data_IF_375232291227
#
_entry.id   IF_375232291227
#
_cell.length_a   1.000
_cell.length_b   1.000
_cell.length_c   1.000
_cell.angle_alpha   90.00
_cell.angle_beta   90.00
_cell.angle_gamma   90.00
#
_symmetry.space_group_name_H-M   'P 1'
#
loop_
_entity.id
_entity.type
_entity.pdbx_description
1 polymer ?
#
# COMPACT_ATOMS: atom_id res chain seq x y z
N UNK A 1 3.95 -14.22 8.05
CA UNK A 1 2.96 -12.80 7.14
C UNK A 1 2.30 -12.14 8.41
N UNK A 2 0.94 -13.12 9.31
CA UNK A 2 0.16 -11.94 9.77
C UNK A 2 1.07 -11.47 11.20
N UNK A 3 1.94 -12.29 11.85
CA UNK A 3 2.77 -11.48 12.77
C UNK A 3 3.42 -10.09 12.19
N UNK A 4 3.96 -10.20 11.02
CA UNK A 4 4.23 -8.99 10.54
C UNK A 4 3.57 -7.95 10.68
N UNK A 5 2.67 -7.89 9.82
CA UNK A 5 1.10 -7.31 9.96
C UNK A 5 0.99 -6.65 11.06
N UNK A 6 0.57 -7.55 11.99
CA UNK A 6 0.62 -6.90 13.75
C UNK A 6 1.22 -6.12 13.73
N UNK A 7 2.93 -6.43 13.94
CA UNK A 7 3.78 -5.82 14.20
C UNK A 7 4.24 -4.47 13.31
N UNK A 8 4.39 -4.73 12.02
CA UNK A 8 4.45 -3.00 11.27
C UNK A 8 3.03 -2.19 11.25
N UNK A 9 1.89 -2.82 11.20
CA UNK A 9 0.50 -2.25 11.57
C UNK A 9 0.51 -1.22 12.85
N UNK A 10 1.37 -2.15 14.09
CA UNK A 10 1.38 -1.23 15.33
C UNK A 10 2.21 0.12 14.74
N UNK A 11 3.37 -0.30 14.00
CA UNK A 11 4.28 0.69 14.29
C UNK A 11 3.79 1.96 12.86
N UNK A 12 3.35 1.62 12.64
CA UNK A 12 2.85 2.27 11.35
C UNK A 12 1.60 3.58 12.02
N UNK A 13 1.14 2.63 12.81
CA UNK A 13 -0.33 2.92 13.56
C UNK A 13 0.34 4.36 15.00
N UNK A 14 1.47 4.15 14.82
CA UNK A 14 1.93 4.85 16.03
C UNK A 14 2.26 6.23 15.67
N UNK A 15 3.15 5.84 14.80
CA UNK A 15 3.41 6.90 13.64
C UNK A 15 2.49 8.13 12.90
N UNK A 16 1.19 7.35 12.62
CA UNK A 16 0.64 8.45 11.69
C UNK A 16 -0.53 8.75 12.78
N UNK A 17 -0.36 8.57 13.93
CA UNK A 17 -1.25 8.44 15.59
C UNK A 17 -0.60 10.54 15.72
N UNK A 18 0.91 10.18 15.82
CA UNK A 18 1.86 11.44 16.01
C UNK A 18 1.92 12.57 14.92
N UNK A 19 1.62 12.06 13.18
CA UNK A 19 1.85 12.93 12.16
C UNK A 19 0.57 13.78 12.49
N UNK A 20 -0.58 13.22 12.53
CA UNK A 20 -2.02 13.29 12.34
C UNK A 20 -2.25 14.90 13.95
N UNK A 21 -1.59 14.50 15.00
CA UNK A 21 -1.52 15.14 16.16
C UNK A 21 -0.68 16.69 15.62
N UNK A 22 0.95 16.38 15.08
CA UNK A 22 1.39 17.84 14.80
C UNK A 22 0.87 18.40 13.60
N UNK A 23 0.09 17.65 12.73
CA UNK A 23 -0.71 18.49 11.49
C UNK A 23 -2.16 18.69 12.05
N UNK A 24 -2.55 18.55 13.62
CA UNK A 24 -3.62 19.19 13.75
C UNK A 24 -3.52 20.69 14.80
N UNK A 25 -2.43 20.37 15.29
CA UNK A 25 -1.44 22.04 15.44
C UNK A 25 -1.48 22.77 14.89
N UNK A 26 -0.79 22.54 13.78
CA UNK A 26 -0.30 23.19 12.78
C UNK A 26 -0.45 22.80 11.04
N UNK A 27 -1.98 23.46 10.76
CA UNK A 27 -2.95 22.64 9.50
C UNK A 27 -1.75 23.98 8.49
N UNK A 28 -1.10 23.11 7.79
CA UNK A 28 0.04 23.56 6.60
C UNK A 28 0.04 22.46 5.49
N UNK A 29 -0.01 23.22 4.06
CA UNK A 29 0.11 22.38 2.99
C UNK A 29 1.60 22.06 3.46
N UNK A 30 2.04 20.92 2.64
CA UNK A 30 3.37 20.15 3.09
C UNK A 30 3.48 19.49 3.89
N UNK A 31 2.61 19.27 5.32
CA UNK A 31 2.37 19.40 6.11
C UNK A 31 4.17 18.66 7.07
N UNK A 32 4.24 17.26 6.36
CA UNK A 32 5.27 16.51 7.00
C UNK A 32 6.72 16.91 7.00
N UNK A 33 6.97 17.64 5.79
CA UNK A 33 8.05 18.58 5.63
C UNK A 33 8.29 19.69 6.03
N UNK A 34 7.15 20.44 5.80
CA UNK A 34 7.44 21.90 6.48
C UNK A 34 7.25 22.14 8.33
N UNK A 35 6.34 20.29 8.49
CA UNK A 35 6.74 20.09 10.54
C UNK A 35 7.83 19.82 10.77
N UNK A 36 8.90 19.06 9.90
CA UNK A 36 10.11 18.85 9.64
C UNK A 36 11.07 20.10 10.05
N UNK A 37 11.20 21.19 9.19
CA UNK A 37 11.81 22.11 8.91
C UNK A 37 11.14 23.42 10.09
N UNK A 38 10.56 23.25 10.47
CA UNK A 38 10.15 23.64 11.69
C UNK A 38 10.17 23.44 13.39
N UNK A 39 9.90 22.15 13.58
CA UNK A 39 9.98 21.34 14.67
C UNK A 39 11.32 20.71 15.33
N UNK A 40 12.19 20.59 13.65
CA UNK A 40 13.55 19.99 14.34
C UNK A 40 14.31 20.42 13.54
N UNK A 41 15.07 20.87 12.69
CA UNK A 41 15.97 21.63 11.53
C UNK A 41 15.35 21.64 10.61
N UNK A 42 15.90 23.06 9.67
CA UNK A 42 16.05 23.22 8.51
C UNK A 42 16.21 22.27 7.31
N UNK A 43 17.87 21.74 8.19
CA UNK A 43 18.41 20.75 6.96
C UNK A 43 17.61 19.13 6.46
N UNK A 44 16.83 18.80 8.30
CA UNK A 44 16.00 17.77 8.33
C UNK A 44 15.07 18.20 6.94
N UNK A 45 14.37 19.37 7.16
CA UNK A 45 13.63 19.37 6.14
C UNK A 45 14.08 19.56 4.93
N UNK A 46 15.08 19.86 4.44
CA UNK A 46 15.19 19.87 3.49
C UNK A 46 15.82 18.83 2.57
N UNK A 47 16.48 17.41 3.66
CA UNK A 47 16.77 16.21 3.45
C UNK A 47 15.38 15.65 2.60
N UNK A 48 14.25 15.75 3.81
CA UNK A 48 12.90 15.02 3.57
C UNK A 48 12.10 15.45 2.26
N UNK A 49 12.67 16.49 2.10
CA UNK A 49 12.00 17.03 1.08
C UNK A 49 12.63 16.51 -0.55
N UNK A 50 14.29 16.36 -0.28
CA UNK A 50 15.14 15.85 -1.74
C UNK A 50 14.28 14.17 -1.63
N UNK A 51 14.30 13.46 -0.49
CA UNK A 51 13.30 12.18 -0.72
C UNK A 51 12.03 11.93 -0.95
N UNK A 52 10.95 13.00 -0.75
CA UNK A 52 9.76 13.03 -1.57
C UNK A 52 9.82 13.32 -2.67
N UNK A 53 10.82 13.93 -3.01
CA UNK A 53 10.58 14.32 -4.64
C UNK A 53 11.25 13.00 -5.66
N UNK A 54 12.24 12.08 -4.98
CA UNK A 54 12.67 10.69 -5.36
C UNK A 54 11.68 9.82 -5.05
N UNK A 55 10.54 9.87 -4.32
CA UNK A 55 9.95 9.04 -4.24
C UNK A 55 8.30 9.41 -5.18
N UNK A 56 8.31 10.50 -5.67
CA UNK A 56 7.08 11.14 -6.97
C UNK A 56 7.69 11.13 -7.61
N UNK A 57 8.55 11.03 -8.26
CA UNK A 57 8.47 9.79 -9.75
C UNK A 57 8.16 8.45 -9.35
N UNK A 58 7.45 8.15 -10.51
CA UNK A 58 6.65 6.79 -10.24
C UNK A 58 7.62 5.86 -11.30
N UNK A 59 8.47 5.07 -10.90
CA UNK A 59 9.07 3.96 -11.44
C UNK A 59 8.58 2.68 -10.73
N UNK A 60 7.85 2.21 -9.75
CA UNK A 60 7.25 1.21 -9.20
C UNK A 60 5.77 0.71 -10.46
N UNK A 61 5.04 1.62 -10.25
CA UNK A 61 3.56 1.42 -10.94
C UNK A 61 4.26 0.92 -12.19
N UNK A 62 4.77 1.81 -13.04
CA UNK A 62 5.28 1.91 -14.77
C UNK A 62 6.13 0.38 -14.54
N UNK A 63 6.86 -0.18 -13.98
CA UNK A 63 7.36 -1.33 -14.18
C UNK A 63 6.04 -2.46 -13.78
N UNK A 64 5.51 -2.23 -12.59
CA UNK A 64 4.16 -3.29 -12.38
C UNK A 64 3.41 -3.20 -13.50
N UNK A 65 3.02 -2.42 -14.44
CA UNK A 65 2.53 -2.40 -15.50
C UNK A 65 3.31 -3.32 -16.58
N UNK A 66 4.25 -3.51 -16.57
CA UNK A 66 5.38 -3.68 -17.85
C UNK A 66 5.06 -5.66 -17.51
N UNK A 67 5.03 -5.78 -15.90
CA UNK A 67 5.06 -7.14 -15.67
C UNK A 67 3.89 -7.81 -16.38
N UNK A 68 2.84 -7.21 -15.55
CA UNK A 68 1.52 -7.38 -16.34
C UNK A 68 1.39 -7.45 -17.85
N UNK A 69 1.75 -6.59 -18.64
CA UNK A 69 1.87 -6.77 -19.94
C UNK A 69 2.40 -8.04 -20.55
N UNK A 70 3.29 -8.99 -20.28
CA UNK A 70 4.25 -9.77 -20.03
C UNK A 70 3.53 -11.30 -19.90
N UNK A 71 2.19 -10.88 -19.18
CA UNK A 71 1.08 -11.70 -19.02
C UNK A 71 0.29 -12.43 -20.11
N UNK A 72 0.33 -11.53 -21.28
CA UNK A 72 -0.78 -10.98 -21.89
C UNK A 72 0.27 -11.03 -23.71
N UNK A 73 1.60 -10.64 -23.97
CA UNK A 73 2.15 -10.67 -24.81
C UNK A 73 3.56 -10.82 -24.43
N UNK A 74 4.77 -11.28 -25.68
CA UNK A 74 6.07 -11.56 -25.60
C UNK A 74 6.64 -10.54 -25.83
N UNK A 75 6.00 -9.38 -25.94
CA UNK A 75 6.50 -8.10 -26.34
C UNK A 75 7.35 -7.79 -25.59
N UNK A 76 8.81 -6.62 -26.27
CA UNK A 76 9.75 -6.49 -24.88
C UNK A 76 9.04 -5.29 -23.89
N UNK A 77 9.35 -5.75 -22.64
CA UNK A 77 8.57 -4.72 -21.59
C UNK A 77 8.96 -3.07 -21.62
N UNK A 78 10.42 -3.03 -22.37
CA UNK A 78 10.87 -1.28 -22.19
C UNK A 78 9.65 -0.62 -23.29
N UNK A 79 9.32 -1.33 -24.41
CA UNK A 79 8.20 -0.64 -24.72
C UNK A 79 6.83 -0.17 -24.37
N UNK A 80 6.09 -1.15 -23.56
CA UNK A 80 4.68 -0.82 -22.76
C UNK A 80 5.34 0.24 -21.57
N UNK A 81 6.43 0.29 -21.23
CA UNK A 81 7.07 1.25 -20.21
C UNK A 81 7.09 2.66 -20.84
N UNK A 82 7.80 2.50 -22.36
CA UNK A 82 7.88 3.93 -23.19
C UNK A 82 6.44 4.49 -23.17
N UNK A 83 5.77 3.80 -23.70
CA UNK A 83 4.24 3.75 -24.46
C UNK A 83 3.21 4.35 -22.66
N UNK A 84 3.56 3.84 -21.72
CA UNK A 84 2.67 4.17 -20.52
C UNK A 84 3.49 5.62 -20.17
N UNK A 85 4.61 5.49 -20.17
CA UNK A 85 5.24 6.80 -19.58
C UNK A 85 5.08 8.25 -20.53
N UNK A 86 4.68 8.07 -21.80
CA UNK A 86 4.34 9.35 -22.61
C UNK A 86 2.98 9.24 -22.34
N UNK A 87 1.57 8.58 -22.03
CA UNK A 87 0.54 8.72 -21.45
C UNK A 87 0.39 9.30 -20.60
N UNK A 88 1.17 9.03 -19.46
CA UNK A 88 1.47 9.63 -17.97
C UNK A 88 1.40 11.13 -18.21
N UNK A 89 2.52 11.35 -18.86
CA UNK A 89 3.74 12.70 -19.25
C UNK A 89 2.26 13.58 -19.92
N UNK A 90 1.60 13.19 -20.79
CA UNK A 90 1.05 13.82 -21.58
C UNK A 90 -0.37 14.04 -20.84
N UNK A 91 -0.98 13.46 -19.99
CA UNK A 91 -2.21 13.59 -19.16
C UNK A 91 -1.38 14.70 -18.03
N UNK A 92 -0.33 14.49 -17.99
CA UNK A 92 0.44 15.26 -16.40
C UNK A 92 0.30 16.94 -17.09
N UNK A 93 0.63 16.74 -18.11
CA UNK A 93 0.75 18.34 -19.16
C UNK A 93 -0.71 18.93 -19.55
N UNK A 94 -1.62 18.18 -19.01
CA UNK A 94 -2.91 18.70 -19.43
C UNK A 94 -3.71 19.43 -18.58
N UNK A 95 -4.89 19.82 -18.08
CA UNK A 95 -5.22 21.22 -17.02
C UNK A 95 -5.56 19.92 -15.87
N UNK A 96 -5.63 20.62 -14.74
CA UNK A 96 -5.86 19.66 -13.44
C UNK A 96 -7.35 19.27 -13.29
N UNK A 97 -8.71 20.08 -14.20
CA UNK A 97 -9.89 19.84 -14.12
C UNK A 97 -9.86 17.90 -14.81
N UNK A 98 -9.34 18.41 -15.76
CA UNK A 98 -9.43 16.94 -16.77
C UNK A 98 -8.72 16.23 -15.98
N UNK A 99 -7.43 15.99 -15.23
CA UNK A 99 -6.75 14.82 -14.28
C UNK A 99 -7.67 14.00 -13.20
N UNK A 100 -8.40 15.11 -12.66
CA UNK A 100 -9.70 15.34 -11.82
C UNK A 100 -10.22 14.03 -12.06
N UNK A 101 -11.38 14.20 -13.29
CA UNK A 101 -11.71 13.08 -13.73
C UNK A 101 -11.58 11.94 -14.34
N UNK A 102 -10.18 12.08 -14.81
CA UNK A 102 -9.73 10.33 -14.82
C UNK A 102 -9.66 9.68 -13.68
N UNK A 103 -8.92 10.58 -12.92
CA UNK A 103 -8.81 9.83 -11.32
C UNK A 103 -9.86 9.43 -10.56
N UNK A 104 -10.76 9.97 -10.77
CA UNK A 104 -12.55 9.67 -10.09
C UNK A 104 -12.85 8.48 -10.69
N UNK A 105 -12.49 8.23 -12.28
CA UNK A 105 -13.30 7.24 -12.84
C UNK A 105 -12.38 5.89 -12.90
N UNK A 106 -10.84 6.24 -12.34
CA UNK A 106 -9.76 5.15 -12.00
C UNK A 106 -9.90 4.62 -10.71
N UNK A 107 -10.64 5.88 -9.75
CA UNK A 107 -10.87 5.14 -8.09
C UNK A 107 -11.73 4.54 -8.14
N UNK A 108 -13.00 4.29 -9.08
CA UNK A 108 -13.94 3.68 -9.47
C UNK A 108 -13.83 1.84 -9.80
N UNK A 109 -12.98 1.93 -10.63
CA UNK A 109 -12.42 0.97 -10.79
C UNK A 109 -11.69 0.27 -10.29
N UNK A 110 -10.77 0.70 -8.72
CA UNK A 110 -10.04 0.34 -8.34
C UNK A 110 -11.23 -0.54 -6.87
N UNK A 111 -11.86 0.38 -6.32
CA UNK A 111 -13.03 -0.29 -6.03
C UNK A 111 -13.67 -1.58 -6.45
N UNK A 112 -14.20 -1.64 -7.99
CA UNK A 112 -14.57 -2.85 -8.17
C UNK A 112 -13.50 -3.73 -8.22
N UNK A 113 -12.28 -3.70 -8.78
CA UNK A 113 -11.43 -4.65 -8.58
C UNK A 113 -11.24 -5.45 -7.33
N UNK A 114 -11.16 -4.74 -6.13
CA UNK A 114 -10.94 -5.13 -4.82
C UNK A 114 -12.04 -5.98 -4.64
N UNK A 115 -13.34 -5.53 -4.62
CA UNK A 115 -14.79 -6.18 -4.50
C UNK A 115 -14.50 -7.46 -5.61
N UNK A 116 -14.25 -7.17 -6.79
CA UNK A 116 -14.14 -8.61 -7.70
C UNK A 116 -12.87 -9.57 -7.07
N UNK A 117 -11.48 -9.18 -6.38
CA UNK A 117 -10.86 -10.37 -6.00
C UNK A 117 -11.39 -10.83 -4.55
N UNK A 118 -11.87 -10.08 -3.68
CA UNK A 118 -12.65 -9.98 -2.52
C UNK A 118 -13.61 -11.68 -2.67
N UNK A 119 -14.51 -11.62 -3.51
CA UNK A 119 -15.29 -12.74 -4.13
C UNK A 119 -14.43 -13.50 -4.48
N UNK A 120 -13.58 -13.63 -5.14
CA UNK A 120 -12.77 -14.37 -5.72
C UNK A 120 -11.61 -15.54 -4.68
N UNK A 121 -11.61 -14.38 -3.85
CA UNK A 121 -10.61 -15.30 -2.75
C UNK A 121 -11.89 -16.24 -1.77
N UNK A 122 -13.14 -15.37 -1.81
CA UNK A 122 -14.15 -15.86 -0.92
C UNK A 122 -14.74 -17.49 -1.58
N UNK A 123 -14.95 -17.54 -2.73
CA UNK A 123 -15.41 -18.36 -3.58
C UNK A 123 -14.29 -19.18 -3.85
N UNK A 124 -12.75 -19.28 -3.90
CA UNK A 124 -11.60 -20.36 -3.29
C UNK A 124 -11.83 -20.77 -2.45
N UNK A 125 -11.99 -20.10 -0.95
CA UNK A 125 -11.84 -20.66 0.29
C UNK A 125 -13.03 -21.43 0.81
N UNK A 126 -14.24 -21.72 -0.09
CA UNK A 126 -15.22 -22.27 -0.27
C UNK A 126 -15.12 -23.60 -0.92
N UNK A 127 -14.24 -23.95 -1.72
CA UNK A 127 -13.70 -24.88 -2.82
C UNK A 127 -14.54 -24.90 -4.33
N UNK A 128 -14.71 -23.19 -4.63
CA UNK A 128 -15.17 -23.08 -5.89
C UNK A 128 -14.28 -23.51 -6.98
N UNK A 129 -12.58 -23.83 -6.92
CA UNK A 129 -11.71 -23.83 -7.48
C UNK A 129 -11.63 -25.57 -7.81
N UNK A 130 -11.45 -25.92 -9.30
CA UNK A 130 -11.76 -27.15 -9.60
C UNK A 130 -10.28 -28.23 -9.47
N UNK A 131 -10.37 -28.97 -8.13
CA UNK A 131 -9.24 -29.29 -8.00
C UNK A 131 -8.89 -29.32 -6.37
N UNK A 132 -9.55 -28.62 -5.81
CA UNK A 132 -9.13 -28.12 -4.18
C UNK A 132 -10.27 -28.66 -3.29
N UNK A 133 -9.48 -29.14 -2.20
CA UNK A 133 -10.46 -29.24 -0.92
C UNK A 133 -10.70 -27.97 -0.66
N UNK A 134 -11.72 -27.94 0.79
CA UNK A 134 -11.36 -26.25 1.29
C UNK A 134 -10.80 -25.84 2.13
N UNK A 135 -10.20 -25.56 1.69
CA UNK A 135 -8.56 -24.78 2.67
C UNK A 135 -8.69 -24.23 3.56
N UNK A 136 -9.27 -23.37 3.97
CA UNK A 136 -10.08 -22.92 5.80
C UNK A 136 -8.94 -23.17 6.34
N UNK A 137 -9.34 -23.48 7.58
CA UNK A 137 -8.18 -23.05 8.85
C UNK A 137 -6.95 -24.56 8.75
N UNK A 138 -7.09 -25.46 7.51
CA UNK A 138 -6.26 -26.79 7.64
C UNK A 138 -4.14 -26.15 7.55
N UNK A 139 -3.82 -25.23 7.15
CA UNK A 139 -2.95 -24.58 6.88
C UNK A 139 -2.33 -23.93 8.58
N UNK A 140 -2.84 -23.01 8.97
CA UNK A 140 -2.98 -22.97 10.52
C UNK A 140 -2.35 -24.39 11.66
N UNK A 141 -2.89 -25.54 11.45
CA UNK A 141 -2.90 -26.44 11.71
C UNK A 141 -1.21 -27.22 11.46
N UNK A 142 -1.04 -27.41 10.10
CA UNK A 142 0.15 -28.06 9.39
C UNK A 142 1.70 -27.18 9.54
N UNK A 143 1.61 -26.20 9.33
CA UNK A 143 2.57 -25.55 8.92
C UNK A 143 2.59 -24.02 9.52
N UNK A 144 2.37 -23.61 10.55
CA UNK A 144 2.30 -22.59 10.82
C UNK A 144 3.48 -21.34 10.56
N UNK A 145 4.70 -21.78 10.04
CA UNK A 145 5.77 -21.31 10.07
C UNK A 145 7.14 -21.78 9.33
N UNK A 146 6.51 -21.00 7.39
CA UNK A 146 7.37 -21.62 6.40
C UNK A 146 9.10 -20.70 6.77
N UNK A 147 9.95 -21.91 6.02
CA UNK A 147 11.54 -21.51 6.60
C UNK A 147 12.12 -20.77 5.39
N UNK A 148 12.69 -19.81 5.02
CA UNK A 148 12.93 -19.10 3.57
C UNK A 148 14.74 -18.98 3.86
N UNK A 149 15.16 -19.28 2.53
CA UNK A 149 16.61 -19.52 2.29
C UNK A 149 17.33 -20.64 3.14
N UNK A 150 17.25 -20.63 4.32
CA UNK A 150 17.70 -21.65 5.09
C UNK A 150 16.70 -22.60 5.92
N UNK A 151 17.07 -23.92 6.39
CA UNK A 151 16.11 -24.49 7.28
C UNK A 151 16.64 -24.48 8.63
N UNK A 152 15.39 -24.46 9.66
CA UNK A 152 15.65 -23.99 10.94
C UNK A 152 15.48 -22.53 11.38
N UNK A 153 16.02 -22.10 12.63
CA UNK A 153 15.79 -20.73 13.27
C UNK A 153 15.99 -19.68 12.69
N UNK A 154 17.06 -19.97 12.12
CA UNK A 154 17.11 -18.77 10.79
C UNK A 154 16.87 -18.83 9.83
N UNK A 155 16.18 -19.70 9.08
CA UNK A 155 15.29 -19.72 8.22
C UNK A 155 14.11 -19.14 8.58
N UNK A 156 13.29 -19.23 9.53
CA UNK A 156 12.36 -18.57 10.19
C UNK A 156 12.48 -17.42 10.12
N UNK A 157 13.34 -16.79 11.08
CA UNK A 157 13.99 -15.11 10.76
C UNK A 157 13.75 -14.68 9.60
N UNK A 158 14.63 -15.17 8.28
CA UNK A 158 14.86 -14.65 7.14
C UNK A 158 13.41 -14.45 6.55
N UNK A 159 12.59 -15.55 6.44
CA UNK A 159 11.58 -15.81 6.25
C UNK A 159 10.61 -14.21 6.91
N UNK A 160 10.33 -14.16 8.09
CA UNK A 160 9.60 -13.17 8.73
C UNK A 160 9.88 -11.63 8.60
N UNK A 161 11.76 -11.55 7.98
CA UNK A 161 11.99 -9.97 7.65
C UNK A 161 11.53 -9.86 6.45
N UNK A 162 11.38 -10.90 5.59
CA UNK A 162 10.71 -10.92 3.92
C UNK A 162 9.66 -10.48 3.93
N UNK A 163 8.96 -11.22 4.36
CA UNK A 163 7.66 -10.53 5.25
C UNK A 163 7.07 -9.02 5.27
N UNK A 164 8.12 -8.75 6.36
CA UNK A 164 8.01 -6.91 7.29
C UNK A 164 8.24 -6.34 5.67
N UNK A 165 9.33 -7.14 4.84
CA UNK A 165 9.29 -5.42 4.00
C UNK A 165 8.21 -5.48 2.96
N UNK A 166 7.61 -6.37 2.74
CA UNK A 166 6.51 -6.18 1.90
C UNK A 166 5.29 -5.82 2.05
N UNK A 167 5.26 -6.32 3.84
CA UNK A 167 4.05 -5.42 4.63
C UNK A 167 4.37 -4.43 4.47
N UNK A 168 5.61 -3.55 4.56
CA UNK A 168 5.78 -2.30 5.18
C UNK A 168 5.34 -1.23 3.28
N UNK A 169 5.85 -1.43 2.23
CA UNK A 169 5.52 -1.52 1.05
C UNK A 169 3.87 -0.69 1.12
N UNK A 170 3.14 -2.42 1.71
CA UNK A 170 1.58 -2.22 1.65
C UNK A 170 0.89 -1.02 2.72
N UNK A 171 1.58 -0.77 3.38
CA UNK A 171 0.85 0.07 4.18
C UNK A 171 1.64 1.94 3.70
N UNK A 172 2.38 1.69 2.78
CA UNK A 172 2.72 3.04 1.87
C UNK A 172 1.83 3.87 1.92
N UNK A 173 1.94 5.11 1.77
CA UNK A 173 0.69 6.24 1.36
C UNK A 173 -0.37 6.85 2.14
N UNK A 174 -0.57 6.14 3.19
CA UNK A 174 -0.99 5.94 4.44
C UNK A 174 -0.91 7.84 4.76
N UNK A 175 0.31 8.38 4.88
CA UNK A 175 1.19 9.36 5.15
C UNK A 175 0.72 10.45 4.43
N UNK A 176 -0.25 10.70 3.41
CA UNK A 176 -0.50 11.48 2.67
C UNK A 176 -1.78 12.53 2.75
N UNK A 177 -1.94 11.59 3.81
CA UNK A 177 -3.29 12.26 4.28
C UNK A 177 -3.14 13.85 4.95
N UNK A 178 -1.93 13.90 5.82
CA UNK A 178 -1.69 14.77 6.33
C UNK A 178 -0.99 16.22 5.29
N UNK A 179 -0.79 15.58 3.92
CA UNK A 179 -0.37 17.14 3.16
C UNK A 179 -1.53 17.61 2.38
N UNK A 180 -2.74 16.70 2.20
CA UNK A 180 -3.75 17.66 2.39
C UNK A 180 -4.88 18.41 2.72
N UNK A 181 -4.12 18.46 4.17
CA UNK A 181 -5.09 19.38 5.54
C UNK A 181 -5.01 21.14 5.49
N UNK A 182 -3.66 21.43 4.28
CA UNK A 182 -4.15 22.84 4.32
C UNK A 182 -5.00 22.92 2.89
N UNK A 183 -5.62 21.93 2.55
CA UNK A 183 -6.65 21.99 1.38
C UNK A 183 -7.79 21.68 1.94
N UNK A 184 -8.14 21.52 2.61
CA UNK A 184 -9.44 20.83 3.39
C UNK A 184 -10.24 21.98 3.90
N UNK A 185 -11.46 21.66 4.31
CA UNK A 185 -12.05 22.40 4.95
C UNK A 185 -12.31 22.60 6.55
N UNK A 186 -11.78 23.18 7.26
CA UNK A 186 -11.77 22.89 8.86
C UNK A 186 -11.03 21.75 8.98
N UNK A 187 -9.70 21.95 9.04
CA UNK A 187 -8.36 20.83 8.62
C UNK A 187 -8.23 20.28 10.32
N UNK A 188 -8.15 21.57 11.15
CA UNK A 188 -8.64 20.12 12.70
C UNK A 188 -9.03 19.41 12.90
N UNK A 189 -10.50 19.46 12.68
CA UNK A 189 -11.56 18.43 12.53
C UNK A 189 -11.42 17.24 11.40
N UNK A 190 -11.53 17.70 10.07
CA UNK A 190 -11.01 17.06 8.93
C UNK A 190 -9.98 16.09 9.13
N UNK A 191 -8.71 16.01 9.89
CA UNK A 191 -7.55 15.71 9.45
C UNK A 191 -7.82 14.50 11.01
N UNK A 192 -8.08 14.75 11.61
CA UNK A 192 -8.69 14.18 13.02
C UNK A 192 -9.48 13.04 12.56
N UNK A 193 -10.48 13.35 12.18
CA UNK A 193 -11.85 12.61 11.63
C UNK A 193 -11.35 11.50 10.38
N UNK A 194 -10.21 12.02 9.57
CA UNK A 194 -9.98 10.62 8.50
C UNK A 194 -8.93 10.31 9.12
N UNK A 195 -8.02 10.76 10.59
CA UNK A 195 -6.87 9.89 11.42
C UNK A 195 -7.86 8.51 11.78
N UNK A 196 -9.15 8.68 12.93
CA UNK A 196 -9.80 8.31 13.36
C UNK A 196 -10.25 6.48 12.19
N UNK A 197 -10.47 6.95 10.83
CA UNK A 197 -11.00 6.61 9.83
C UNK A 197 -9.61 5.40 9.38
N UNK A 198 -8.76 6.01 9.50
CA UNK A 198 -7.27 5.30 9.07
C UNK A 198 -7.25 4.27 10.43
N UNK A 199 -7.42 4.49 11.27
CA UNK A 199 -7.34 3.39 12.36
C UNK A 199 -8.01 2.35 12.28
N UNK A 200 -9.30 2.74 11.96
CA UNK A 200 -10.51 1.94 11.41
C UNK A 200 -10.10 1.10 10.04
N UNK A 201 -9.39 1.68 9.13
CA UNK A 201 -8.68 1.31 7.72
C UNK A 201 -7.46 0.14 8.21
N UNK A 202 -6.90 0.24 9.29
CA UNK A 202 -5.77 -0.52 9.61
C UNK A 202 -6.32 -1.92 9.93
N UNK A 203 -7.17 -1.74 10.97
CA UNK A 203 -8.15 -3.02 12.00
C UNK A 203 -9.09 -3.61 10.44
N UNK A 204 -9.78 -3.45 9.83
CA UNK A 204 -10.37 -3.73 8.18
C UNK A 204 -8.94 -4.53 7.05
N UNK A 205 -7.60 -3.90 7.48
CA UNK A 205 -6.66 -4.56 6.33
C UNK A 205 -6.53 -5.95 7.51
N UNK A 206 -6.36 -6.04 8.49
CA UNK A 206 -6.01 -6.98 9.62
C UNK A 206 -6.81 -7.93 9.19
N UNK A 207 -7.89 -7.42 9.40
CA UNK A 207 -9.38 -8.47 8.79
C UNK A 207 -9.21 -9.10 7.69
N UNK A 208 -9.26 -8.40 6.70
CA UNK A 208 -9.05 -8.49 5.31
C UNK A 208 -7.63 -9.63 5.14
N UNK A 209 -6.49 -9.43 5.54
CA UNK A 209 -5.92 -9.75 5.26
C UNK A 209 -5.83 -11.41 6.20
N UNK A 210 -6.66 -11.83 7.08
CA UNK A 210 -6.78 -13.24 7.63
C UNK A 210 -7.23 -14.07 6.41
N UNK A 211 -8.00 -13.47 5.70
CA UNK A 211 -8.48 -14.12 3.91
C UNK A 211 -7.76 -14.33 2.87
N UNK A 212 -6.75 -12.93 2.62
CA UNK A 212 -5.52 -13.15 1.70
C UNK A 212 -4.45 -14.42 2.29
N UNK A 213 -4.19 -14.58 3.46
CA UNK A 213 -3.16 -15.73 3.67
C UNK A 213 -3.63 -17.09 3.21
N UNK A 214 -4.46 -17.53 2.55
CA UNK A 214 -5.05 -18.72 2.32
C UNK A 214 -4.70 -18.64 0.40
N UNK A 215 -4.31 -17.87 -0.15
CA UNK A 215 -4.40 -17.13 -1.31
C UNK A 215 -2.95 -17.57 -1.93
N UNK A 216 -1.97 -17.27 -0.94
CA UNK A 216 0.02 -17.11 -0.70
C UNK A 216 0.45 -18.13 -1.04
N UNK A 217 -0.13 -19.15 -0.79
CA UNK A 217 0.65 -20.50 -0.42
C UNK A 217 -0.60 -21.91 -1.77
N UNK A 218 -0.80 -21.11 -2.70
CA UNK A 218 -1.48 -22.14 -4.08
C UNK A 218 -0.49 -21.72 -4.71
N UNK A 219 0.37 -21.13 -4.69
CA UNK A 219 1.43 -20.68 -5.95
C UNK A 219 2.57 -21.55 -5.89
N UNK A 220 2.84 -22.27 -4.64
CA UNK A 220 3.69 -23.01 -4.14
C UNK A 220 3.14 -24.97 -4.29
N UNK A 221 2.69 -25.15 -4.83
CA UNK A 221 2.14 -26.91 -5.57
C UNK A 221 1.79 -26.49 -6.77
#
# INVERSE_FOLDING_TARGET
MLVAYIFVGFIVGLNQIANVEVSTLMPVTGSYVRHSEQFIDEALGFALGWINIYAAIVPSELAATAVVMTYWTDINSALWISIFGIIIIATNSYSVRFYGEVEFYLGILKVLLIVGLFLACLIIDLGGAKGQERLGFRYWKETPWNEYYSTGSLGRFLAFWKCVSGVVYSYGGIQTISLYGGETQNPRRSIFTAAKRIRMYIHLLLHYQNESFLIHHTDQI
#
